data_IF_937818639854
#
_entry.id   IF_937818639854
#
_cell.length_a   1.000
_cell.length_b   1.000
_cell.length_c   1.000
_cell.angle_alpha   90.00
_cell.angle_beta   90.00
_cell.angle_gamma   90.00
#
_symmetry.space_group_name_H-M   'P 1'
#
loop_
_entity.id
_entity.type
_entity.pdbx_description
1 polymer ?
#
# COMPACT_ATOMS: atom_id res chain seq x y z
N UNK A 1 29.99 -0.80 9.92
CA UNK A 1 29.49 -0.92 8.75
C UNK A 1 27.97 -0.59 8.86
N UNK A 2 27.48 0.44 7.94
CA UNK A 2 26.50 0.78 7.65
C UNK A 2 25.42 -0.42 7.23
N UNK A 3 24.61 -0.79 7.96
CA UNK A 3 23.82 -2.10 7.78
C UNK A 3 22.48 -1.12 6.38
N UNK A 4 22.76 -1.44 5.29
CA UNK A 4 22.02 -1.39 4.38
C UNK A 4 21.29 -2.03 4.18
N UNK A 5 19.75 -1.31 4.22
CA UNK A 5 18.51 -1.81 4.36
C UNK A 5 18.13 -1.26 2.79
N UNK A 6 17.15 -2.12 2.28
CA UNK A 6 17.00 -1.51 0.45
C UNK A 6 15.02 -1.67 1.33
N UNK A 7 14.55 -1.07 -0.17
CA UNK A 7 13.10 -1.02 -0.07
C UNK A 7 13.01 -1.30 -1.86
N UNK A 8 12.48 -2.82 -2.27
CA UNK A 8 11.70 -2.96 -3.33
C UNK A 8 10.67 -3.10 -3.19
N UNK A 9 10.15 -2.18 -4.46
CA UNK A 9 8.48 -2.67 -5.13
C UNK A 9 8.45 -3.43 -6.00
N UNK A 10 8.42 -4.31 -6.38
CA UNK A 10 7.97 -5.94 -7.50
C UNK A 10 6.27 -6.15 -7.56
N UNK A 11 6.26 -6.12 -9.06
CA UNK A 11 4.83 -6.92 -9.20
C UNK A 11 5.26 -8.36 -9.43
N UNK A 12 3.91 -9.06 -8.73
CA UNK A 12 4.56 -10.53 -8.89
C UNK A 12 4.04 -11.25 -10.49
N UNK A 13 4.76 -12.19 -11.04
CA UNK A 13 4.88 -12.86 -12.53
C UNK A 13 3.52 -13.28 -12.45
N UNK A 14 3.70 -14.48 -10.65
CA UNK A 14 2.24 -15.50 -11.39
C UNK A 14 0.73 -15.27 -11.00
N UNK A 15 0.08 -16.55 -10.80
CA UNK A 15 -1.43 -15.97 -10.76
C UNK A 15 -1.47 -16.03 -9.40
N UNK A 16 -2.42 -15.23 -8.60
CA UNK A 16 -2.79 -15.41 -7.43
C UNK A 16 -4.61 -15.03 -7.79
N UNK A 17 -5.39 -15.93 -7.05
CA UNK A 17 -6.73 -16.09 -7.09
C UNK A 17 -7.56 -14.57 -7.23
N UNK A 18 -7.03 -13.98 -5.83
CA UNK A 18 -7.42 -12.90 -5.53
C UNK A 18 -7.64 -11.48 -6.54
N UNK A 19 -6.14 -11.85 -7.06
CA UNK A 19 -5.96 -10.75 -8.44
C UNK A 19 -6.57 -11.30 -9.41
N UNK A 20 -6.73 -12.32 -9.64
CA UNK A 20 -7.24 -12.44 -10.94
C UNK A 20 -9.11 -12.00 -10.70
N UNK A 21 -9.66 -11.92 -9.20
CA UNK A 21 -11.16 -11.46 -9.24
C UNK A 21 -10.87 -10.10 -9.57
N UNK A 22 -9.54 -9.18 -8.37
CA UNK A 22 -9.61 -7.93 -9.33
C UNK A 22 -9.80 -7.71 -11.14
N UNK A 23 -8.71 -8.21 -11.63
CA UNK A 23 -8.89 -8.36 -13.10
C UNK A 23 -9.91 -9.15 -13.79
N UNK A 24 -10.69 -9.54 -13.61
CA UNK A 24 -12.01 -9.88 -14.22
C UNK A 24 -13.05 -8.40 -14.33
N UNK A 25 -13.10 -8.38 -12.91
CA UNK A 25 -13.63 -6.94 -12.42
C UNK A 25 -13.48 -6.10 -13.77
N UNK A 26 -12.34 -5.89 -13.48
CA UNK A 26 -11.65 -4.79 -14.62
C UNK A 26 -12.08 -5.14 -16.39
N UNK A 27 -11.91 -6.32 -16.89
CA UNK A 27 -11.51 -6.40 -18.04
C UNK A 27 -13.35 -6.32 -18.45
N UNK A 28 -14.66 -6.25 -17.74
CA UNK A 28 -15.78 -6.62 -18.06
C UNK A 28 -16.23 -4.63 -18.24
N UNK A 29 -15.54 -4.17 -18.17
CA UNK A 29 -15.19 -2.54 -17.71
C UNK A 29 -14.83 -2.06 -18.77
N UNK A 30 -13.52 -2.44 -19.64
CA UNK A 30 -12.78 -2.26 -21.05
C UNK A 30 -11.70 -0.95 -20.73
N UNK A 31 -11.62 0.43 -19.88
CA UNK A 31 -11.00 1.15 -19.46
C UNK A 31 -10.82 1.61 -17.97
N UNK A 32 -11.15 0.37 -17.22
CA UNK A 32 -11.02 0.55 -16.03
C UNK A 32 -9.15 0.78 -15.26
N UNK A 33 -9.26 2.41 -14.51
CA UNK A 33 -8.24 2.90 -14.05
C UNK A 33 -7.86 2.21 -12.98
N UNK A 34 -6.33 1.62 -12.36
CA UNK A 34 -6.10 0.99 -11.29
C UNK A 34 -6.50 1.68 -9.74
N UNK A 35 -6.68 3.38 -10.25
CA UNK A 35 -7.08 3.61 -8.72
C UNK A 35 -9.00 3.45 -8.32
N UNK A 36 -9.31 3.19 -9.46
CA UNK A 36 -10.98 3.02 -8.97
C UNK A 36 -11.05 1.57 -8.52
N UNK A 37 -10.69 0.82 -8.33
CA UNK A 37 -10.67 -0.53 -7.32
C UNK A 37 -9.11 -0.96 -6.97
N UNK A 38 -9.01 -0.94 -6.18
CA UNK A 38 -7.72 -1.60 -5.29
C UNK A 38 -8.23 -2.66 -4.22
N UNK A 39 -6.99 -3.28 -3.90
CA UNK A 39 -7.26 -4.18 -2.42
C UNK A 39 -5.89 -4.11 -2.09
N UNK A 40 -5.49 -4.16 -0.20
CA UNK A 40 -4.48 -4.11 0.33
C UNK A 40 -5.22 -5.21 1.27
N UNK A 41 -4.12 -6.21 1.37
CA UNK A 41 -3.35 -7.18 2.97
C UNK A 41 -3.33 -6.41 3.95
N UNK A 42 -4.37 -6.36 5.26
CA UNK A 42 -3.89 -6.36 6.23
C UNK A 42 -3.16 -7.19 7.23
N UNK A 43 -3.58 -8.37 7.08
CA UNK A 43 -3.11 -9.41 7.79
C UNK A 43 -3.35 -10.48 7.14
N UNK A 44 -2.38 -11.36 6.69
CA UNK A 44 -2.63 -12.95 5.94
C UNK A 44 -1.68 -13.99 6.52
N UNK A 45 -2.54 -14.91 6.78
CA UNK A 45 -2.14 -16.31 7.57
C UNK A 45 -2.20 -17.33 6.16
N UNK A 46 -1.20 -18.25 6.14
CA UNK A 46 -1.17 -19.84 5.68
C UNK A 46 -0.86 -20.36 6.37
N UNK A 47 -2.01 -21.81 6.60
CA UNK A 47 -2.19 -22.99 6.58
C UNK A 47 -1.68 -23.80 5.95
N UNK A 48 -0.25 -24.09 5.79
CA UNK A 48 0.38 -25.42 4.84
C UNK A 48 -0.51 -27.03 5.42
N UNK A 49 -0.79 -26.90 6.31
CA UNK A 49 -1.67 -28.30 6.76
C UNK A 49 -2.86 -28.22 6.57
N UNK A 50 -3.71 -27.01 6.35
CA UNK A 50 -4.72 -26.90 5.17
C UNK A 50 -4.58 -26.69 3.79
N UNK A 51 -3.54 -26.31 3.41
CA UNK A 51 -3.61 -25.55 1.75
C UNK A 51 -4.43 -25.09 1.56
N UNK A 52 -4.37 -23.80 3.21
CA UNK A 52 -5.49 -22.69 2.88
C UNK A 52 -4.80 -21.50 3.75
N UNK A 53 -5.23 -20.64 2.86
CA UNK A 53 -5.24 -18.81 2.88
C UNK A 53 -6.04 -18.55 3.60
N UNK A 54 -5.94 -17.51 4.28
CA UNK A 54 -6.90 -16.79 5.21
C UNK A 54 -6.56 -15.21 5.67
N UNK A 55 -6.94 -14.20 5.69
CA UNK A 55 -6.94 -12.98 6.00
C UNK A 55 -8.03 -12.11 5.66
N UNK A 56 -7.14 -10.53 6.04
CA UNK A 56 -7.88 -9.35 5.75
C UNK A 56 -7.67 -8.92 4.80
N UNK A 57 -8.19 -8.58 3.88
CA UNK A 57 -8.49 -7.49 2.45
C UNK A 57 -9.22 -6.21 2.98
N UNK A 58 -8.50 -5.13 3.06
CA UNK A 58 -9.14 -3.68 2.93
C UNK A 58 -9.22 -3.53 1.46
N UNK A 59 -10.50 -2.70 1.03
CA UNK A 59 -10.53 -2.94 -0.60
C UNK A 59 -11.07 -1.15 -0.69
N UNK A 60 -10.57 -0.52 -1.64
CA UNK A 60 -10.75 0.78 -1.67
C UNK A 60 -11.80 0.79 -3.20
N UNK A 61 -12.59 1.42 -3.51
CA UNK A 61 -13.57 1.57 -4.65
C UNK A 61 -14.39 2.70 -4.87
N UNK A 62 -14.23 3.39 -6.12
CA UNK A 62 -15.02 4.64 -6.55
C UNK A 62 -16.17 4.80 -6.75
N UNK A 63 -17.16 3.51 -7.13
CA UNK A 63 -18.46 3.02 -7.40
C UNK A 63 -18.85 1.67 -6.86
N UNK A 64 -20.12 1.73 -5.97
CA UNK A 64 -20.65 0.41 -5.44
C UNK A 64 -20.84 -1.00 -6.29
N UNK A 65 -20.92 -0.54 -7.87
CA UNK A 65 -20.87 -1.79 -8.71
C UNK A 65 -20.14 -2.23 -8.45
N UNK A 66 -18.81 -2.19 -8.54
CA UNK A 66 -17.39 -2.89 -8.75
C UNK A 66 -16.68 -3.14 -7.11
N UNK A 67 -17.58 -2.72 -6.42
CA UNK A 67 -17.60 -3.50 -5.07
C UNK A 67 -18.61 -4.93 -5.18
N UNK A 68 -19.81 -4.21 -5.76
CA UNK A 68 -20.70 -5.57 -5.77
C UNK A 68 -20.01 -7.01 -7.06
N UNK A 69 -19.46 -6.56 -7.87
CA UNK A 69 -19.06 -7.58 -9.01
C UNK A 69 -17.98 -8.24 -8.35
N UNK A 70 -16.92 -7.53 -7.74
CA UNK A 70 -15.58 -7.87 -6.94
C UNK A 70 -16.02 -9.35 -5.68
N UNK A 71 -17.28 -8.65 -4.95
CA UNK A 71 -17.69 -9.66 -4.00
C UNK A 71 -18.61 -11.73 -5.09
N UNK A 72 -19.18 -10.77 -5.95
CA UNK A 72 -19.85 -11.87 -6.96
C UNK A 72 -18.33 -12.80 -7.44
N UNK A 73 -17.54 -12.24 -7.85
CA UNK A 73 -16.56 -12.69 -8.28
C UNK A 73 -15.46 -13.73 -7.59
N UNK A 74 -15.66 -13.53 -6.19
CA UNK A 74 -14.98 -13.73 -5.11
C UNK A 74 -16.34 -15.63 -4.70
N UNK A 75 -17.47 -15.36 -4.48
CA UNK A 75 -18.31 -16.31 -4.54
C UNK A 75 -18.35 -17.18 -5.75
N UNK A 76 -18.40 -16.59 -6.81
CA UNK A 76 -18.20 -17.84 -7.66
C UNK A 76 -16.94 -18.34 -8.08
N UNK A 77 -15.33 -18.09 -7.52
CA UNK A 77 -13.97 -18.86 -7.04
C UNK A 77 -14.32 -19.29 -5.86
N UNK A 78 -15.42 -19.49 -4.91
CA UNK A 78 -15.39 -20.43 -3.68
C UNK A 78 -15.00 -19.95 -2.38
N UNK A 79 -14.44 -18.35 -2.81
CA UNK A 79 -13.60 -17.46 -1.62
C UNK A 79 -14.59 -17.59 -0.35
N UNK A 80 -14.45 -17.86 0.63
CA UNK A 80 -14.97 -17.66 1.85
C UNK A 80 -14.74 -16.11 2.21
N UNK A 81 -15.54 -15.09 2.57
CA UNK A 81 -15.46 -13.77 3.28
C UNK A 81 -16.33 -13.87 3.81
N UNK A 82 -16.17 -12.77 4.51
CA UNK A 82 -17.20 -11.70 5.77
C UNK A 82 -16.88 -10.37 5.70
N UNK A 83 -17.78 -9.27 4.99
CA UNK A 83 -17.58 -8.06 5.17
C UNK A 83 -17.75 -7.99 7.20
N UNK A 84 -16.70 -7.13 7.58
CA UNK A 84 -16.16 -6.90 8.70
C UNK A 84 -16.44 -5.47 8.89
N UNK A 85 -16.61 -4.52 7.93
CA UNK A 85 -16.27 -2.81 7.78
C UNK A 85 -16.81 -2.68 6.71
N UNK A 86 -17.69 -1.92 6.21
CA UNK A 86 -18.03 -1.07 5.30
C UNK A 86 -17.96 0.39 5.43
N UNK A 87 -17.28 0.95 4.81
CA UNK A 87 -17.44 2.60 4.93
C UNK A 87 -17.73 2.91 3.51
N UNK A 88 -17.54 4.56 3.27
CA UNK A 88 -17.79 5.19 2.17
C UNK A 88 -17.04 4.89 1.04
N UNK A 89 -16.96 4.23 0.02
CA UNK A 89 -15.88 3.88 -0.97
C UNK A 89 -14.56 3.09 -0.37
N UNK A 90 -14.88 2.27 0.78
CA UNK A 90 -13.96 1.68 1.57
C UNK A 90 -14.81 -0.13 2.02
N UNK A 91 -14.03 -0.72 2.56
CA UNK A 91 -14.90 -2.23 2.67
C UNK A 91 -13.32 -2.93 3.43
N UNK A 92 -13.51 -3.49 4.33
CA UNK A 92 -13.12 -4.57 5.09
C UNK A 92 -13.08 -5.89 5.18
N UNK A 93 -13.09 -7.03 4.24
CA UNK A 93 -13.28 -8.32 4.80
C UNK A 93 -12.24 -9.20 5.07
N UNK A 94 -13.14 -10.20 5.81
CA UNK A 94 -12.25 -10.97 5.97
C UNK A 94 -12.66 -12.43 4.77
N UNK A 95 -11.32 -13.53 4.45
CA UNK A 95 -11.29 -13.98 3.52
C UNK A 95 -11.00 -15.57 3.73
N UNK A 96 -11.09 -16.44 3.42
CA UNK A 96 -10.55 -17.95 3.41
C UNK A 96 -10.95 -18.37 2.09
N UNK A 97 -9.46 -18.97 1.14
CA UNK A 97 -10.06 -20.17 0.14
C UNK A 97 -8.94 -21.22 0.73
N UNK A 98 -8.87 -22.52 0.00
CA UNK A 98 -8.15 -23.33 -0.12
C UNK A 98 -7.29 -23.74 -1.02
N UNK A 99 -7.01 -22.40 -2.12
CA UNK A 99 -6.09 -22.33 -3.42
C UNK A 99 -4.93 -21.70 -2.76
N UNK A 100 -3.82 -22.37 -2.59
CA UNK A 100 -2.76 -21.55 -2.37
C UNK A 100 -1.82 -21.30 -3.72
N UNK A 101 -1.27 -20.29 -3.91
CA UNK A 101 -0.53 -19.86 -4.76
C UNK A 101 0.67 -20.27 -4.51
N UNK A 102 1.67 -20.56 -5.20
CA UNK A 102 3.59 -20.68 -4.86
C UNK A 102 3.82 -19.44 -4.35
N UNK A 103 3.54 -18.75 -4.26
CA UNK A 103 4.30 -17.41 -3.87
C UNK A 103 3.41 -17.13 -1.65
N UNK A 104 2.14 -17.89 -1.76
CA UNK A 104 2.00 -18.35 -0.14
C UNK A 104 2.94 -18.56 0.73
N UNK A 105 3.72 -19.66 -0.16
CA UNK A 105 4.74 -20.48 0.99
C UNK A 105 5.75 -19.33 1.38
N UNK A 106 5.92 -18.95 -0.20
CA UNK A 106 7.69 -18.64 -0.31
C UNK A 106 7.17 -16.98 0.53
N UNK A 107 6.47 -15.92 0.43
CA UNK A 107 6.08 -14.86 1.49
C UNK A 107 6.45 -15.63 3.02
N UNK A 108 6.51 -16.66 3.42
CA UNK A 108 7.06 -16.80 4.41
C UNK A 108 8.20 -17.11 5.23
N UNK A 109 9.08 -17.86 4.11
CA UNK A 109 9.89 -18.27 4.18
C UNK A 109 11.53 -17.59 3.29
N UNK A 110 11.16 -16.69 2.73
CA UNK A 110 11.98 -16.10 2.26
C UNK A 110 13.32 -15.24 3.11
N UNK A 111 14.40 -15.68 3.35
CA UNK A 111 15.50 -15.60 4.17
C UNK A 111 15.95 -14.43 3.46
N UNK A 112 15.91 -13.44 4.40
CA UNK A 112 16.39 -11.88 4.16
C UNK A 112 15.64 -10.51 3.60
N UNK A 113 14.67 -11.22 2.90
CA UNK A 113 13.50 -9.93 2.53
C UNK A 113 11.95 -10.38 3.05
N UNK A 114 11.36 -9.10 3.26
CA UNK A 114 10.31 -9.16 4.62
C UNK A 114 9.55 -9.03 3.50
N UNK A 115 7.97 -9.34 3.44
CA UNK A 115 7.21 -8.28 2.62
C UNK A 115 5.91 -7.25 3.32
N UNK A 116 6.21 -5.77 3.25
CA UNK A 116 5.92 -5.19 4.74
C UNK A 116 4.68 -4.75 4.14
N UNK A 117 4.03 -4.42 2.83
CA UNK A 117 3.06 -4.28 2.28
C UNK A 117 2.41 -4.82 0.55
N UNK A 118 1.12 -5.67 1.12
CA UNK A 118 0.96 -6.22 -0.46
C UNK A 118 -0.24 -5.62 -1.04
N UNK A 119 -0.39 -5.05 -2.00
CA UNK A 119 -1.49 -4.55 -2.83
C UNK A 119 -2.24 -5.84 -4.08
N UNK A 120 -3.13 -5.72 -3.86
CA UNK A 120 -3.90 -6.22 -4.88
C UNK A 120 -4.59 -5.30 -6.07
N UNK A 121 -3.87 -4.99 -7.35
CA UNK A 121 -4.51 -4.48 -7.88
C UNK A 121 -4.82 -5.46 -9.60
N UNK A 122 -5.72 -4.64 -10.55
CA UNK A 122 -6.10 -5.43 -11.76
C UNK A 122 -5.13 -5.86 -12.31
N UNK A 123 -4.07 -5.68 -12.51
CA UNK A 123 -2.63 -6.23 -12.84
C UNK A 123 -1.74 -6.87 -12.14
N UNK A 124 -1.81 -7.35 -11.16
CA UNK A 124 -1.30 -8.37 -10.50
C UNK A 124 -1.02 -7.81 -9.00
N UNK A 125 -0.45 -8.66 -8.08
CA UNK A 125 -0.10 -8.29 -6.87
C UNK A 125 1.29 -7.64 -7.12
N UNK A 126 0.88 -6.35 -5.56
CA UNK A 126 2.07 -5.60 -6.42
C UNK A 126 2.80 -5.85 -4.83
N UNK A 127 3.84 -5.83 -4.46
CA UNK A 127 4.71 -6.23 -3.22
C UNK A 127 5.64 -4.58 -2.89
N UNK A 128 5.48 -4.38 -1.53
CA UNK A 128 6.86 -3.52 -0.88
C UNK A 128 7.92 -4.58 -0.05
N UNK A 129 9.03 -4.96 -0.65
CA UNK A 129 9.59 -5.40 0.55
C UNK A 129 10.76 -5.10 1.20
N UNK A 130 11.30 -5.14 2.24
CA UNK A 130 12.23 -5.04 2.99
C UNK A 130 13.08 -5.90 2.88
N UNK A 131 14.30 -5.38 2.66
CA UNK A 131 15.12 -6.37 2.51
C UNK A 131 16.88 -5.44 3.77
N UNK A 132 17.35 -6.79 4.55
CA UNK A 132 18.68 -6.08 5.01
C UNK A 132 20.04 -6.71 4.33
N UNK A 133 21.05 -6.12 4.29
CA UNK A 133 22.29 -6.86 3.85
C UNK A 133 22.37 -7.89 2.69
N UNK A 134 21.93 -7.68 1.93
CA UNK A 134 21.78 -7.96 0.23
C UNK A 134 20.90 -9.46 0.20
N UNK A 135 20.06 -9.66 0.95
CA UNK A 135 18.75 -9.88 0.19
C UNK A 135 17.97 -9.64 -1.02
N UNK A 136 17.72 -10.48 -2.17
CA UNK A 136 17.69 -10.16 -3.51
C UNK A 136 15.88 -10.93 -3.04
N UNK A 137 15.24 -9.97 -3.86
CA UNK A 137 13.76 -10.10 -4.67
C UNK A 137 14.42 -11.17 -5.31
N UNK A 138 13.81 -12.35 -5.77
CA UNK A 138 13.76 -13.47 -6.70
C UNK A 138 12.89 -12.74 -8.01
N UNK A 139 14.00 -12.78 -8.77
CA UNK A 139 13.24 -12.31 -10.17
C UNK A 139 12.87 -13.03 -11.20
N UNK A 140 12.74 -14.16 -10.52
CA UNK A 140 12.19 -14.83 -11.72
C UNK A 140 10.28 -15.46 -11.35
N UNK A 141 10.33 -14.98 -9.71
CA UNK A 141 8.77 -14.68 -9.18
C UNK A 141 8.42 -13.08 -9.52
N UNK A 142 9.42 -12.11 -9.36
CA UNK A 142 8.96 -11.19 -9.26
C UNK A 142 9.70 -10.07 -10.56
N UNK A 143 8.83 -9.00 -11.47
CA UNK A 143 8.89 -7.81 -11.92
C UNK A 143 9.77 -6.71 -10.71
N UNK A 144 10.72 -6.25 -10.90
CA UNK A 144 11.23 -5.42 -9.94
C UNK A 144 10.85 -3.72 -10.99
N UNK A 145 10.03 -3.37 -9.79
CA UNK A 145 9.89 -1.63 -10.61
C UNK A 145 10.57 -0.62 -10.10
N UNK A 146 11.11 -0.78 -8.65
CA UNK A 146 11.75 0.85 -8.23
C UNK A 146 12.80 -0.12 -6.91
N UNK A 147 13.81 -0.19 -6.71
CA UNK A 147 14.67 -0.66 -5.37
C UNK A 147 15.19 0.52 -5.14
N UNK A 148 15.44 1.03 -3.73
CA UNK A 148 16.06 2.16 -2.96
C UNK A 148 16.32 1.90 -1.84
N UNK A 149 17.15 2.59 -1.12
CA UNK A 149 18.39 2.50 -0.21
C UNK A 149 17.18 3.04 1.29
N UNK A 150 17.35 2.31 2.25
CA UNK A 150 16.59 2.83 3.59
C UNK A 150 16.88 4.40 4.03
N UNK A 151 18.20 5.31 3.30
CA UNK A 151 18.07 6.56 3.78
C UNK A 151 16.57 7.68 3.02
N UNK A 152 16.05 6.76 1.96
CA UNK A 152 15.05 7.65 1.23
C UNK A 152 13.30 7.52 2.52
N UNK A 153 13.75 6.19 3.26
CA UNK A 153 12.68 5.39 4.15
C UNK A 153 12.91 6.85 5.62
N UNK A 154 13.87 7.23 5.52
CA UNK A 154 14.41 7.80 7.20
C UNK A 154 14.12 9.48 6.67
N UNK A 155 13.75 9.49 5.69
CA UNK A 155 13.47 10.87 5.08
C UNK A 155 12.04 11.64 5.81
N UNK A 156 11.53 10.49 5.78
CA UNK A 156 9.97 10.71 6.32
C UNK A 156 9.50 10.19 7.29
N UNK A 157 10.47 9.68 8.22
CA UNK A 157 10.83 9.75 10.01
C UNK A 157 10.62 10.84 10.62
N UNK A 158 9.43 11.15 11.78
CA UNK A 158 9.33 12.18 12.64
C UNK A 158 10.75 12.38 13.82
N UNK A 159 11.16 13.24 13.34
CA UNK A 159 12.14 13.69 14.67
C UNK A 159 11.52 13.79 15.97
N UNK A 160 12.20 13.30 17.14
CA UNK A 160 11.74 14.01 18.73
C UNK A 160 10.58 14.65 18.85
N UNK A 161 11.15 16.11 18.16
CA UNK A 161 10.68 17.20 18.74
C UNK A 161 9.57 17.62 17.72
N UNK A 162 9.43 16.95 16.37
CA UNK A 162 8.11 16.80 15.46
C UNK A 162 7.36 15.96 16.05
N UNK A 163 7.50 14.75 16.53
CA UNK A 163 6.59 13.80 17.37
C UNK A 163 5.82 14.36 18.58
N UNK A 164 6.81 15.45 19.76
CA UNK A 164 6.22 15.99 20.64
C UNK A 164 5.15 17.01 19.97
N UNK A 165 5.90 18.08 19.28
CA UNK A 165 4.96 18.79 18.63
C UNK A 165 3.77 18.47 18.32
N UNK A 166 3.59 17.52 17.28
CA UNK A 166 2.72 16.79 16.65
C UNK A 166 1.50 16.48 17.64
N UNK A 167 1.89 15.35 18.73
CA UNK A 167 1.66 14.86 19.81
C UNK A 167 0.69 15.97 20.18
N UNK A 168 0.87 17.11 20.96
CA UNK A 168 0.64 18.45 21.65
C UNK A 168 -0.55 18.81 20.92
N UNK A 169 -0.20 19.30 19.11
CA UNK A 169 -1.25 19.72 18.93
C UNK A 169 -2.67 19.07 18.67
N UNK A 170 -2.52 17.65 18.33
CA UNK A 170 -3.42 16.72 18.39
C UNK A 170 -4.17 16.75 19.38
N UNK A 171 -3.94 16.06 20.73
CA UNK A 171 -4.40 16.16 21.90
C UNK A 171 -5.21 17.58 22.07
N UNK A 172 -4.35 18.54 21.83
CA UNK A 172 -5.11 19.84 22.57
C UNK A 172 -6.28 20.38 21.12
N UNK A 173 -6.56 19.15 20.33
CA UNK A 173 -7.44 19.38 18.94
C UNK A 173 -7.27 20.76 17.98
N UNK A 174 -6.20 20.87 17.91
CA UNK A 174 -5.40 21.62 16.93
C UNK A 174 -6.08 21.42 15.17
N UNK A 175 -6.09 19.88 15.29
CA UNK A 175 -6.96 19.08 14.24
C UNK A 175 -8.01 18.37 14.31
N UNK A 176 -9.07 19.20 15.42
CA UNK A 176 -10.65 19.11 15.04
C UNK A 176 -10.97 19.66 14.07
N UNK A 177 -12.24 19.40 13.84
CA UNK A 177 -13.34 20.26 13.32
C UNK A 177 -14.61 20.52 14.34
N UNK A 178 -14.69 21.54 14.82
CA UNK A 178 -14.10 22.57 14.89
C UNK A 178 -12.77 22.82 15.40
N UNK A 179 -11.89 23.88 15.27
CA UNK A 179 -10.44 23.58 15.98
C UNK A 179 -10.40 23.80 17.18
N UNK A 180 -9.82 23.63 18.16
CA UNK A 180 -9.78 23.64 19.53
C UNK A 180 -9.20 24.84 20.25
N UNK A 181 -8.22 24.93 19.34
CA UNK A 181 -6.76 25.28 19.61
C UNK A 181 -6.35 26.29 18.85
N UNK A 182 -6.09 27.28 18.44
CA UNK A 182 -5.36 28.04 17.84
C UNK A 182 -3.61 27.90 17.81
N UNK A 183 -2.87 28.52 16.64
CA UNK A 183 -1.59 27.95 16.60
C UNK A 183 -0.45 29.09 17.75
N UNK A 184 -1.31 29.81 18.11
CA UNK A 184 -1.04 30.71 19.02
C UNK A 184 -0.54 30.62 20.38
N UNK A 185 -1.97 29.91 20.76
CA UNK A 185 -2.37 28.94 22.15
C UNK A 185 -1.03 28.13 22.00
N UNK A 186 -0.63 27.26 21.16
CA UNK A 186 0.21 26.06 21.18
C UNK A 186 1.66 26.97 21.18
N UNK A 187 1.83 27.76 20.45
CA UNK A 187 3.10 27.89 20.35
C UNK A 187 3.68 28.65 21.97
N UNK A 188 2.46 29.87 22.79
CA UNK A 188 2.89 29.66 24.40
C UNK A 188 3.16 28.52 25.06
N UNK A 189 2.01 27.63 25.10
CA UNK A 189 2.49 26.53 25.40
C UNK A 189 3.83 25.38 25.29
N UNK A 190 3.94 25.70 24.08
CA UNK A 190 5.56 24.83 24.15
C UNK A 190 6.44 25.76 23.90
N UNK A 191 6.57 27.03 24.60
CA UNK A 191 7.72 28.01 24.58
C UNK A 191 7.84 28.37 23.00
N UNK A 192 7.74 28.16 22.08
CA UNK A 192 7.77 28.26 20.89
C UNK A 192 7.74 29.61 20.18
N UNK A 193 8.31 30.24 19.17
CA UNK A 193 7.91 31.13 18.39
C UNK A 193 6.62 30.29 16.94
N UNK A 194 5.86 31.34 17.27
CA UNK A 194 4.74 30.98 16.00
C UNK A 194 5.27 30.84 14.70
N UNK A 195 6.42 31.54 14.59
CA UNK A 195 6.95 30.82 12.96
C UNK A 195 7.55 29.55 13.02
N UNK A 196 8.47 29.36 14.45
CA UNK A 196 9.02 27.55 14.73
C UNK A 196 8.13 26.46 14.79
N UNK A 197 6.70 26.81 15.60
CA UNK A 197 6.14 25.78 15.48
C UNK A 197 5.34 25.39 14.46
N UNK A 198 5.13 26.46 13.38
CA UNK A 198 4.32 26.32 11.94
C UNK A 198 5.34 25.24 11.43
N UNK A 199 6.61 25.98 11.00
CA UNK A 199 7.75 25.04 9.94
C UNK A 199 7.95 23.49 10.30
N UNK A 200 8.21 23.21 12.03
CA UNK A 200 7.95 22.19 12.77
C UNK A 200 6.49 21.22 12.20
N UNK A 201 4.98 21.83 12.59
CA UNK A 201 4.02 21.04 11.97
C UNK A 201 4.47 21.10 10.82
N UNK A 202 4.36 22.01 9.92
CA UNK A 202 4.69 21.55 8.26
C UNK A 202 5.42 20.67 7.69
N UNK A 203 6.70 20.56 8.38
CA UNK A 203 8.02 19.66 8.17
C UNK A 203 7.28 18.13 8.53
N UNK A 204 6.58 18.13 10.04
CA UNK A 204 5.72 16.85 10.42
C UNK A 204 4.97 16.43 9.68
N UNK A 205 3.81 17.32 9.01
CA UNK A 205 2.49 16.94 8.18
C UNK A 205 3.43 16.08 6.58
N UNK A 206 4.30 17.32 6.23
CA UNK A 206 5.07 16.86 4.41
C UNK A 206 5.12 15.21 5.04
N UNK A 207 6.06 14.61 6.33
CA UNK A 207 6.89 13.28 6.35
C UNK A 207 5.49 12.36 6.33
N UNK A 208 4.37 12.55 7.05
CA UNK A 208 3.18 12.00 6.82
C UNK A 208 2.54 11.97 6.20
N UNK A 209 2.24 13.11 5.16
CA UNK A 209 1.68 12.77 4.42
C UNK A 209 2.65 11.52 3.06
N UNK A 210 3.67 11.87 3.34
CA UNK A 210 4.65 11.12 2.37
C UNK A 210 4.85 9.96 2.78
N UNK A 211 4.88 9.42 4.15
CA UNK A 211 4.19 8.03 4.44
C UNK A 211 3.38 6.94 3.83
N UNK A 212 2.31 8.39 4.12
CA UNK A 212 0.91 7.82 4.16
C UNK A 212 0.52 7.08 2.46
N UNK A 213 1.36 8.12 1.43
CA UNK A 213 1.03 8.20 0.04
C UNK A 213 2.11 6.59 -0.21
N UNK A 214 3.16 6.61 0.00
CA UNK A 214 4.40 5.68 0.02
C UNK A 214 3.33 4.13 0.19
N UNK A 215 2.81 4.24 1.88
CA UNK A 215 2.65 2.94 2.18
C UNK A 215 1.41 2.57 2.62
N UNK A 216 0.07 3.66 2.88
CA UNK A 216 -0.81 3.32 2.21
C UNK A 216 -1.71 3.65 0.75
N UNK A 217 -1.11 4.19 0.12
CA UNK A 217 -1.66 4.80 -1.29
C UNK A 217 -0.84 3.95 -2.42
N UNK A 218 0.29 3.16 -1.86
CA UNK A 218 1.31 3.10 -3.24
C UNK A 218 0.76 2.50 -4.49
N UNK A 219 -0.60 2.23 -4.46
CA UNK A 219 -1.01 2.01 -6.13
C UNK A 219 -1.02 3.00 -6.92
N UNK A 220 -1.64 4.40 -6.34
CA UNK A 220 -1.08 5.75 -6.62
C UNK A 220 0.24 5.75 -7.51
N UNK A 221 1.34 5.82 -6.98
CA UNK A 221 2.41 5.77 -7.00
C UNK A 221 2.73 5.21 -8.03
N UNK A 222 2.81 3.66 -8.36
CA UNK A 222 2.75 2.20 -9.32
C UNK A 222 2.01 2.83 -10.41
N UNK A 223 0.41 3.45 -10.58
CA UNK A 223 -0.31 3.75 -11.93
C UNK A 223 0.42 5.04 -12.67
N UNK A 224 1.47 6.42 -11.86
CA UNK A 224 1.97 6.76 -12.14
C UNK A 224 3.37 6.64 -12.66
N UNK A 225 4.17 5.62 -12.72
CA UNK A 225 5.39 4.81 -12.99
C UNK A 225 5.25 4.14 -14.04
N UNK A 226 4.12 3.30 -14.07
CA UNK A 226 3.31 2.43 -15.12
C UNK A 226 2.66 3.22 -16.33
N UNK A 227 2.35 4.32 -15.90
CA UNK A 227 1.79 5.71 -16.62
C UNK A 227 3.54 6.14 -17.79
N UNK A 228 4.59 6.46 -16.78
CA UNK A 228 5.53 7.04 -17.81
C UNK A 228 6.56 6.10 -18.21
N UNK A 229 6.45 4.91 -17.70
CA UNK A 229 6.76 3.75 -18.67
C UNK A 229 6.15 3.65 -19.67
N UNK A 230 4.80 3.79 -20.15
CA UNK A 230 4.12 3.02 -20.74
C UNK A 230 4.46 4.62 -22.01
N UNK A 231 4.40 5.76 -21.90
CA UNK A 231 4.63 7.00 -22.79
C UNK A 231 6.16 6.76 -23.15
N UNK A 232 6.93 6.47 -22.70
CA UNK A 232 8.76 6.57 -22.58
C UNK A 232 8.90 5.28 -23.78
N UNK A 233 8.32 4.40 -24.03
CA UNK A 233 8.34 3.35 -25.03
C UNK A 233 8.37 4.24 -26.32
N UNK A 234 9.55 3.83 -27.11
CA UNK A 234 9.17 4.39 -28.77
C UNK A 234 8.07 3.68 -29.25
N UNK A 235 7.90 4.23 -30.40
CA UNK A 235 6.73 3.44 -31.37
C UNK A 235 7.47 2.91 -32.42
N UNK A 236 6.77 1.53 -32.80
CA UNK A 236 7.51 0.82 -33.36
C UNK A 236 7.81 1.31 -34.86
N UNK A 237 8.91 1.51 -35.12
CA UNK A 237 9.39 1.66 -36.32
C UNK A 237 8.46 1.17 -37.26
N UNK A 238 7.62 1.20 -38.12
CA UNK A 238 6.68 0.72 -38.86
C UNK A 238 7.72 0.92 -40.41
N UNK A 239 8.73 -0.20 -40.53
CA UNK A 239 9.37 0.08 -42.16
C UNK A 239 10.89 -0.47 -42.11
N UNK A 240 11.42 -1.66 -42.10
CA UNK A 240 12.17 -2.03 -42.86
C UNK A 240 11.46 -3.92 -43.13
#
# INVERSE_FOLDING_TARGET
>A
LKALFYITYALYKGRCLIADVFRDVVKLEGDLRVDELAGRFIGVRVNPGEGALEGCLRVSFKREELLERLLFGLRRRRVQFRVIYRGRGNVVLWFKHGNMCKLCPLVHSSGGVIPKTMLVTPMSLLFEFVSAGGGCVDESLFNILVSGTAEEMMSYMLTPKEQEVLYHAYFRGYYSQPRRVTLEELSKELGLSKSTLNEILRSAERKIVTAYMRHDLPHLIVSKILEKIAKSKPTPIEGL
#
